data_IF_998920708199
#
_entry.id   IF_998920708199
#
_cell.length_a   1.000
_cell.length_b   1.000
_cell.length_c   1.000
_cell.angle_alpha   90.00
_cell.angle_beta   90.00
_cell.angle_gamma   90.00
#
_symmetry.space_group_name_H-M   'P 1'
#
loop_
_entity.id
_entity.type
_entity.pdbx_description
1 polymer ?
#
# COMPACT_ATOMS: atom_id res chain seq x y z
N UNK A 1 42.63 3.55 3.62
CA UNK A 1 41.24 2.86 3.39
C UNK A 1 40.64 3.53 2.58
N UNK A 2 39.96 4.09 1.92
CA UNK A 2 39.06 4.95 0.76
C UNK A 2 38.11 3.86 1.58
N UNK A 3 37.06 4.09 2.32
CA UNK A 3 35.73 3.60 2.26
C UNK A 3 35.02 3.06 0.93
N UNK A 4 34.51 1.89 0.27
CA UNK A 4 33.74 2.05 -0.89
C UNK A 4 32.86 2.49 -0.58
N UNK A 5 32.80 3.67 -1.62
CA UNK A 5 31.26 4.42 -1.60
C UNK A 5 30.37 3.61 -1.80
N UNK A 6 29.16 3.47 -1.02
CA UNK A 6 28.42 2.68 -1.84
C UNK A 6 27.61 2.76 -2.75
N UNK A 7 26.92 1.58 -3.59
CA UNK A 7 26.52 1.80 -5.34
C UNK A 7 25.19 2.68 -4.85
N UNK A 8 24.76 3.61 -4.07
CA UNK A 8 23.92 4.29 -4.19
C UNK A 8 24.86 5.76 -4.16
N UNK A 9 25.78 6.17 -3.68
CA UNK A 9 26.71 7.11 -3.77
C UNK A 9 26.85 7.34 -5.03
N UNK A 10 27.58 6.34 -5.33
CA UNK A 10 28.20 6.74 -7.20
C UNK A 10 26.80 6.78 -7.81
N UNK A 11 25.59 6.36 -7.59
CA UNK A 11 24.52 6.33 -8.85
C UNK A 11 24.32 7.94 -8.02
N UNK A 12 24.46 8.34 -7.25
CA UNK A 12 24.31 9.69 -7.12
C UNK A 12 24.94 10.97 -8.05
N UNK A 13 26.05 10.70 -7.81
CA UNK A 13 27.43 11.17 -8.68
C UNK A 13 27.04 11.39 -10.30
N UNK A 14 26.89 10.40 -10.73
CA UNK A 14 26.60 10.06 -12.32
C UNK A 14 25.43 8.93 -12.24
N UNK A 15 24.12 8.77 -13.13
CA UNK A 15 23.17 7.52 -13.64
C UNK A 15 24.04 6.81 -14.15
N UNK A 16 24.86 5.25 -13.19
CA UNK A 16 24.65 4.73 -14.17
C UNK A 16 24.47 3.58 -13.50
N UNK A 17 23.91 2.73 -14.61
CA UNK A 17 23.29 0.91 -14.48
C UNK A 17 24.32 0.46 -13.65
N UNK A 18 23.74 0.31 -11.70
CA UNK A 18 24.86 -0.74 -11.24
C UNK A 18 24.42 -1.47 -10.78
N UNK A 19 23.45 -2.01 -10.56
CA UNK A 19 22.75 -3.26 -10.55
C UNK A 19 22.37 -4.33 -11.64
N UNK A 20 21.99 -5.96 -10.99
CA UNK A 20 22.26 -7.03 -11.59
C UNK A 20 20.77 -6.51 -12.71
N UNK A 21 20.15 -5.78 -12.24
CA UNK A 21 18.77 -5.47 -13.42
C UNK A 21 18.14 -4.49 -13.02
N UNK A 22 16.75 -4.74 -13.96
CA UNK A 22 16.23 -2.76 -13.69
C UNK A 22 15.49 -2.93 -12.47
N UNK A 23 15.25 -2.01 -11.54
CA UNK A 23 14.37 -1.59 -10.30
C UNK A 23 13.69 -0.60 -10.59
N UNK A 24 12.46 -0.63 -10.07
CA UNK A 24 11.14 0.51 -9.80
C UNK A 24 10.47 0.76 -8.31
N UNK A 25 10.56 1.54 -8.39
CA UNK A 25 9.52 2.01 -7.00
C UNK A 25 8.83 2.70 -7.58
N UNK A 26 7.32 2.64 -6.96
CA UNK A 26 6.37 3.14 -7.45
C UNK A 26 5.36 3.19 -5.93
N UNK A 27 4.85 4.55 -5.79
CA UNK A 27 3.98 4.66 -4.83
C UNK A 27 2.57 5.48 -4.92
N UNK A 28 1.66 4.81 -4.21
CA UNK A 28 0.05 5.02 -4.02
C UNK A 28 -0.14 5.70 -2.79
N UNK A 29 -0.92 6.78 -2.65
CA UNK A 29 -1.42 6.86 -1.47
C UNK A 29 -2.22 6.50 -0.31
N UNK A 30 -3.34 5.31 -1.27
CA UNK A 30 -3.86 4.66 -0.53
C UNK A 30 -3.90 3.23 -1.00
N UNK A 31 -4.61 2.05 -0.28
CA UNK A 31 -4.93 0.23 -1.07
C UNK A 31 -5.37 0.49 -2.26
N UNK A 32 -6.31 1.55 -2.49
CA UNK A 32 -6.84 1.46 -3.80
C UNK A 32 -5.85 1.82 -5.05
N UNK A 33 -4.51 1.67 -4.96
CA UNK A 33 -3.33 1.43 -5.55
C UNK A 33 -3.36 2.20 -7.17
N UNK A 34 -4.30 3.22 -7.20
CA UNK A 34 -3.97 4.15 -8.61
C UNK A 34 -2.86 4.46 -10.24
N UNK A 35 -1.59 3.94 -9.18
CA UNK A 35 -0.63 3.96 -10.03
C UNK A 35 -0.24 2.21 -10.45
N UNK A 36 -1.22 1.41 -9.87
CA UNK A 36 -0.98 -0.46 -9.98
C UNK A 36 0.58 -0.42 -9.33
N UNK A 37 1.17 0.32 -7.95
CA UNK A 37 1.99 -0.19 -7.71
C UNK A 37 2.63 -1.89 -7.39
N UNK A 38 1.50 -2.33 -6.33
CA UNK A 38 1.68 -3.92 -6.50
C UNK A 38 1.94 -4.20 -7.56
N UNK A 39 1.35 -4.29 -8.34
CA UNK A 39 1.85 -5.24 -9.65
C UNK A 39 2.41 -4.68 -10.69
N UNK A 40 3.35 -3.51 -10.42
CA UNK A 40 4.07 -2.93 -11.50
C UNK A 40 5.56 -2.08 -11.31
N UNK A 41 5.66 -2.29 -9.57
CA UNK A 41 7.56 -1.95 -9.64
C UNK A 41 7.66 -3.11 -8.24
N UNK A 42 8.80 -3.05 -8.34
CA UNK A 42 9.91 -3.89 -7.64
C UNK A 42 9.67 -3.47 -5.79
N UNK A 43 9.89 -2.21 -5.88
CA UNK A 43 9.16 -1.61 -4.43
C UNK A 43 8.21 -1.20 -4.38
N UNK A 44 6.97 -1.43 -3.99
CA UNK A 44 5.68 -0.53 -3.74
C UNK A 44 5.45 0.38 -2.62
N UNK A 45 4.96 1.68 -2.48
CA UNK A 45 4.97 2.08 -1.22
C UNK A 45 3.20 2.59 -1.47
N UNK A 46 2.60 2.05 -0.35
CA UNK A 46 0.93 2.28 -0.62
C UNK A 46 0.82 2.86 0.74
N UNK A 47 0.56 4.04 0.77
CA UNK A 47 -0.22 4.56 2.19
C UNK A 47 -1.32 4.05 3.18
N UNK A 48 -1.14 4.01 4.29
CA UNK A 48 -2.23 3.38 5.27
C UNK A 48 -2.08 4.28 6.41
N UNK A 49 -3.11 4.25 7.52
CA UNK A 49 -3.19 4.68 8.73
C UNK A 49 -3.01 3.56 9.76
N UNK A 50 -2.67 3.75 11.35
CA UNK A 50 -2.89 3.12 12.64
C UNK A 50 -3.54 3.58 12.69
N UNK A 51 -4.60 4.67 13.21
CA UNK A 51 -5.15 4.78 13.86
C UNK A 51 -6.71 4.46 13.58
N UNK A 52 -7.85 4.99 14.19
CA UNK A 52 -9.23 4.78 13.94
C UNK A 52 -10.16 5.93 12.60
N UNK A 53 -10.67 4.95 11.61
CA UNK A 53 -11.47 5.59 10.82
C UNK A 53 -12.29 6.65 11.65
N UNK A 54 -12.64 7.71 11.15
CA UNK A 54 -13.31 9.06 11.44
C UNK A 54 -14.32 8.67 10.71
N UNK A 55 -15.55 8.74 11.72
CA UNK A 55 -16.96 8.45 11.29
C UNK A 55 -17.77 10.02 11.33
N UNK A 56 -18.34 10.63 10.48
CA UNK A 56 -19.29 11.54 10.53
C UNK A 56 -20.72 11.00 10.68
N UNK A 57 -21.55 10.77 11.62
CA UNK A 57 -22.72 10.26 11.60
C UNK A 57 -23.83 11.17 11.05
N UNK A 58 -23.73 12.25 11.09
CA UNK A 58 -24.83 12.96 10.35
C UNK A 58 -24.62 12.89 8.97
N UNK A 59 -23.45 12.90 7.92
CA UNK A 59 -23.24 12.26 6.50
C UNK A 59 -23.39 11.00 6.68
N UNK A 60 -23.47 10.05 7.78
CA UNK A 60 -23.97 8.70 7.28
C UNK A 60 -25.67 8.32 7.17
N UNK A 61 -26.35 9.29 8.24
CA UNK A 61 -27.20 9.52 8.39
C UNK A 61 -28.33 9.80 6.76
N UNK A 62 -27.21 11.29 6.31
CA UNK A 62 -27.40 11.17 4.81
C UNK A 62 -27.73 10.59 3.87
N UNK A 63 -26.21 9.65 4.02
CA UNK A 63 -26.46 8.08 3.16
C UNK A 63 -27.50 7.48 3.08
N UNK A 64 -28.21 7.16 4.48
CA UNK A 64 -28.79 6.43 4.84
C UNK A 64 -30.28 6.88 3.74
N UNK A 65 -30.32 8.08 4.54
CA UNK A 65 -31.71 8.81 3.73
C UNK A 65 -31.89 9.20 2.58
N UNK A 66 -30.57 8.99 1.66
CA UNK A 66 -30.05 8.96 0.31
C UNK A 66 -30.05 10.33 -0.53
N UNK A 67 -29.78 10.97 0.82
CA UNK A 67 -29.74 12.61 0.26
C UNK A 67 -27.99 12.85 -0.46
N UNK A 68 -27.15 12.28 0.06
CA UNK A 68 -25.81 12.03 -0.68
C UNK A 68 -25.44 10.47 -1.20
N UNK A 69 -25.30 10.50 -2.78
CA UNK A 69 -25.38 9.33 -3.68
C UNK A 69 -23.39 8.77 -2.89
N UNK A 70 -23.24 7.56 -3.58
CA UNK A 70 -22.56 6.69 -2.89
C UNK A 70 -21.42 6.88 -4.07
N UNK A 71 -20.14 6.58 -4.10
CA UNK A 71 -18.70 6.87 -4.42
C UNK A 71 -19.36 8.42 -5.22
N UNK A 72 -19.24 9.03 -4.42
CA UNK A 72 -19.30 10.55 -5.02
C UNK A 72 -20.15 10.48 -5.88
N UNK A 73 -20.66 10.23 -6.13
CA UNK A 73 -21.85 10.13 -7.68
C UNK A 73 -21.48 9.25 -8.98
N UNK A 74 -20.50 8.33 -8.51
CA UNK A 74 -19.29 7.49 -9.27
C UNK A 74 -20.20 6.00 -9.42
N UNK A 75 -21.61 5.85 -9.40
CA UNK A 75 -22.29 4.92 -9.16
C UNK A 75 -23.95 5.13 -10.17
N UNK A 76 -24.15 4.06 -10.53
CA UNK A 76 -25.82 4.91 -11.15
C UNK A 76 -26.91 3.98 -10.18
N UNK A 77 -26.66 4.03 -8.66
CA UNK A 77 -27.66 3.50 -7.92
C UNK A 77 -27.76 5.08 -6.97
N UNK A 78 -29.19 5.35 -7.32
CA UNK A 78 -29.60 6.79 -6.56
C UNK A 78 -29.24 6.63 -5.00
N UNK A 79 -29.60 5.73 -4.10
CA UNK A 79 -30.06 5.28 -3.00
C UNK A 79 -28.76 3.98 -2.75
N UNK A 80 -27.70 4.19 -1.56
CA UNK A 80 -26.99 3.48 -1.08
C UNK A 80 -27.89 2.73 0.09
N UNK A 81 -27.53 1.55 0.35
CA UNK A 81 -28.28 0.60 1.24
C UNK A 81 -26.91 0.18 2.24
N UNK A 82 -26.46 1.28 3.72
CA UNK A 82 -25.57 1.06 4.51
C UNK A 82 -25.22 -0.17 4.43
N UNK A 83 -26.68 -1.27 5.03
CA UNK A 83 -26.38 -2.60 5.45
C UNK A 83 -26.04 -3.21 4.59
N UNK A 84 -26.67 -3.38 3.00
CA UNK A 84 -26.00 -4.16 2.39
C UNK A 84 -25.19 -3.75 1.41
N UNK A 85 -24.47 -2.70 1.38
CA UNK A 85 -23.67 -2.30 0.29
C UNK A 85 -21.99 -1.79 1.13
N UNK A 86 -22.21 -1.94 2.18
CA UNK A 86 -21.01 -1.24 2.78
C UNK A 86 -21.51 -2.65 4.18
N UNK A 87 -22.04 -2.83 5.39
CA UNK A 87 -21.58 -3.77 6.57
C UNK A 87 -21.19 -4.67 5.64
N UNK A 88 -22.43 -5.89 5.15
CA UNK A 88 -22.55 -6.90 4.53
C UNK A 88 -21.18 -7.50 3.78
N UNK A 89 -20.81 -6.46 3.20
CA UNK A 89 -19.52 -6.31 2.14
C UNK A 89 -18.19 -6.02 2.61
N UNK A 90 -18.26 -5.84 4.04
CA UNK A 90 -16.85 -5.45 4.84
C UNK A 90 -15.96 -6.67 5.03
N UNK A 91 -14.98 -7.30 4.23
CA UNK A 91 -14.31 -8.30 4.34
C UNK A 91 -14.22 -8.68 5.64
N UNK A 92 -14.22 -8.21 6.49
CA UNK A 92 -13.74 -8.73 7.84
C UNK A 92 -14.83 -9.18 8.94
N UNK A 93 -15.70 -8.10 8.52
CA UNK A 93 -17.26 -8.21 9.18
C UNK A 93 -16.90 -7.27 10.28
N UNK A 94 -16.18 -6.28 10.49
CA UNK A 94 -15.50 -5.48 11.77
C UNK A 94 -16.86 -4.13 11.90
N UNK A 95 -18.14 -4.25 10.80
CA UNK A 95 -18.85 -2.89 10.70
C UNK A 95 -19.91 -3.34 10.91
N UNK A 96 -20.95 -2.52 12.20
CA UNK A 96 -22.29 -2.37 12.85
C UNK A 96 -23.53 -1.22 12.14
N UNK A 97 -24.09 -1.19 11.47
CA UNK A 97 -25.13 -0.29 11.53
C UNK A 97 -26.48 -0.47 12.37
N UNK A 98 -26.84 -0.02 12.84
CA UNK A 98 -28.18 -0.07 13.57
C UNK A 98 -29.36 0.37 13.05
N UNK A 99 -29.35 0.69 11.69
CA UNK A 99 -30.43 1.72 10.75
C UNK A 99 -29.95 3.58 11.32
N UNK A 100 -29.48 3.74 12.44
CA UNK A 100 -28.72 5.06 12.96
C UNK A 100 -27.34 5.52 12.95
N UNK A 101 -27.09 4.54 13.28
CA UNK A 101 -25.26 4.52 14.14
C UNK A 101 -24.66 3.51 13.30
N UNK A 102 -23.47 4.40 12.67
CA UNK A 102 -22.39 3.20 11.90
C UNK A 102 -21.14 3.06 13.09
N UNK A 103 -20.76 2.11 13.17
CA UNK A 103 -19.70 1.47 14.39
C UNK A 103 -18.52 0.99 13.51
N UNK A 104 -17.68 0.80 13.81
CA UNK A 104 -16.48 -0.20 13.03
C UNK A 104 -15.66 -0.40 14.22
N UNK A 105 -15.14 -1.60 14.33
CA UNK A 105 -13.94 -2.12 15.41
C UNK A 105 -13.15 -1.99 14.65
N UNK A 106 -12.06 -1.02 14.40
CA UNK A 106 -11.07 -0.55 13.93
C UNK A 106 -9.66 -2.02 14.01
N UNK A 107 -9.55 -2.46 15.15
CA UNK A 107 -9.17 -4.00 15.79
C UNK A 107 -8.89 -4.55 14.33
N UNK A 108 -10.30 -4.41 14.15
CA UNK A 108 -10.25 -5.99 13.26
C UNK A 108 -10.37 -5.52 11.79
N UNK A 109 -10.09 -3.86 11.55
CA UNK A 109 -10.18 -3.40 10.14
C UNK A 109 -8.88 -3.70 9.33
N UNK A 110 -8.81 -4.26 8.50
CA UNK A 110 -7.43 -4.22 6.86
C UNK A 110 -7.75 -3.09 6.09
N UNK A 111 -7.93 -2.12 6.90
CA UNK A 111 -7.90 -0.81 5.25
C UNK A 111 -7.69 -1.03 4.25
N UNK A 112 -9.00 -2.04 3.94
CA UNK A 112 -9.48 -2.44 1.87
C UNK A 112 -10.07 -0.92 1.37
N UNK A 113 -10.21 0.17 2.21
CA UNK A 113 -10.78 0.86 1.62
C UNK A 113 -12.33 1.36 0.71
N UNK A 114 -13.27 0.14 0.93
CA UNK A 114 -14.35 -0.09 0.42
C UNK A 114 -15.45 0.87 0.99
N UNK A 115 -15.79 1.05 2.90
CA UNK A 115 -16.47 1.71 3.19
C UNK A 115 -16.12 3.21 3.22
N UNK A 116 -14.74 3.56 3.17
CA UNK A 116 -14.65 4.81 2.60
C UNK A 116 -14.59 5.74 1.61
N UNK A 117 -14.45 4.67 0.38
CA UNK A 117 -14.96 4.65 -1.14
C UNK A 117 -16.48 4.87 -1.32
N UNK A 118 -17.43 3.91 -0.90
CA UNK A 118 -18.77 4.47 -0.76
C UNK A 118 -19.12 5.80 -0.19
N UNK A 119 -18.79 5.59 0.91
CA UNK A 119 -19.37 7.10 1.62
C UNK A 119 -18.18 8.03 2.40
N UNK A 120 -17.70 8.79 1.29
CA UNK A 120 -16.06 9.43 1.39
C UNK A 120 -16.62 10.92 1.91
N UNK A 121 -17.57 11.21 1.78
CA UNK A 121 -18.03 12.33 2.97
C UNK A 121 -18.53 11.91 4.17
N UNK A 122 -18.68 10.91 4.86
CA UNK A 122 -18.53 10.46 6.21
C UNK A 122 -17.69 9.79 6.76
N UNK A 123 -16.65 9.13 5.84
CA UNK A 123 -16.11 8.58 5.93
C UNK A 123 -14.20 8.79 6.07
N UNK A 124 -13.57 9.09 7.03
CA UNK A 124 -11.82 9.73 6.72
C UNK A 124 -11.16 8.62 6.91
N UNK A 125 -10.24 8.32 6.54
CA UNK A 125 -9.03 8.16 7.21
C UNK A 125 -8.62 8.43 8.23
N UNK A 126 -7.43 7.82 8.98
CA UNK A 126 -7.46 8.00 10.31
C UNK A 126 -6.30 9.21 9.88
N UNK A 127 -5.19 10.00 11.11
CA UNK A 127 -4.63 11.18 11.38
C UNK A 127 -3.05 10.53 11.53
N UNK A 128 -3.17 9.10 12.19
CA UNK A 128 -1.84 8.63 12.39
C UNK A 128 -1.19 7.83 10.70
N UNK A 129 -0.77 8.70 9.47
CA UNK A 129 -0.35 8.47 8.68
C UNK A 129 0.81 7.76 8.32
N UNK A 130 0.97 6.93 7.22
CA UNK A 130 2.37 5.93 6.99
C UNK A 130 2.21 5.32 5.81
N UNK A 131 3.27 4.26 5.37
CA UNK A 131 2.89 3.56 4.27
C UNK A 131 3.05 1.83 4.53
N UNK A 132 2.45 1.09 3.84
CA UNK A 132 3.18 -0.04 3.93
C UNK A 132 3.91 -0.75 2.57
N UNK A 133 5.09 -0.95 2.78
CA UNK A 133 6.50 -1.22 1.49
C UNK A 133 6.21 -2.91 1.56
N UNK A 134 5.44 -2.70 0.15
CA UNK A 134 5.85 -4.31 -0.30
C UNK A 134 7.02 -4.30 -1.14
N UNK A 135 7.38 -5.60 -1.60
CA UNK A 135 8.34 -5.95 -2.22
C UNK A 135 8.17 -7.37 -3.71
N UNK A 136 9.06 -6.95 -4.52
CA UNK A 136 8.73 -8.21 -5.67
C UNK A 136 8.46 -8.10 -6.85
N UNK A 137 7.28 -7.29 -6.78
CA UNK A 137 6.75 -7.43 -8.49
C UNK A 137 7.48 -7.39 -9.87
N UNK A 138 6.97 -8.08 -10.04
CA UNK A 138 7.53 -8.20 -12.11
C UNK A 138 6.58 -9.29 -13.04
N UNK A 139 7.18 -8.88 -14.44
CA UNK A 139 6.18 -9.64 -15.34
C UNK A 139 6.58 -10.34 -15.85
N UNK A 140 5.87 -11.77 -16.24
CA UNK A 140 6.67 -13.24 -16.03
C UNK A 140 7.91 -13.73 -15.91
N UNK A 141 8.39 -12.83 -17.04
CA UNK A 141 9.90 -13.40 -17.31
C UNK A 141 10.99 -13.20 -16.46
N UNK A 142 11.61 -14.15 -15.84
CA UNK A 142 11.51 -15.59 -16.31
C UNK A 142 10.89 -16.50 -15.45
N UNK A 143 10.72 -16.18 -14.11
CA UNK A 143 10.27 -17.43 -13.23
C UNK A 143 8.65 -16.82 -12.38
N UNK A 144 7.57 -16.77 -13.92
CA UNK A 144 6.98 -16.33 -13.35
C UNK A 144 6.50 -15.05 -12.93
N UNK A 145 5.20 -14.32 -13.06
CA UNK A 145 4.42 -13.22 -12.86
C UNK A 145 4.26 -13.03 -11.26
N UNK A 146 5.16 -12.05 -10.86
CA UNK A 146 4.55 -11.37 -9.54
C UNK A 146 4.29 -10.60 -9.02
N UNK A 147 3.53 -10.44 -8.01
CA UNK A 147 2.83 -9.00 -7.48
C UNK A 147 3.95 -8.90 -6.33
N UNK A 148 3.87 -8.14 -5.57
CA UNK A 148 4.12 -7.43 -4.25
C UNK A 148 3.98 -7.28 -3.09
N UNK A 149 4.52 -8.26 -2.15
CA UNK A 149 4.38 -8.97 -0.64
C UNK A 149 5.12 -8.18 -0.13
N UNK A 150 4.05 -7.90 1.34
CA UNK A 150 4.00 -7.33 2.18
C UNK A 150 5.71 -7.23 3.04
N UNK A 151 6.47 -6.48 3.16
CA UNK A 151 7.63 -6.83 3.76
C UNK A 151 7.74 -5.75 5.29
N UNK A 152 7.31 -4.44 5.01
CA UNK A 152 7.39 -3.89 5.63
C UNK A 152 5.82 -3.05 6.66
N UNK A 153 4.71 -4.08 7.39
CA UNK A 153 3.72 -3.24 7.85
C UNK A 153 3.28 -1.75 7.90
N UNK A 154 4.08 -1.28 8.41
CA UNK A 154 3.84 0.05 8.81
C UNK A 154 5.04 0.68 8.86
N UNK A 155 5.30 1.96 7.72
CA UNK A 155 6.93 2.90 8.15
C UNK A 155 6.37 4.26 7.93
N UNK A 156 6.19 4.96 9.26
CA UNK A 156 5.98 6.53 9.00
C UNK A 156 6.74 7.10 7.48
N UNK A 157 5.80 8.14 7.10
CA UNK A 157 6.78 8.49 5.94
C UNK A 157 6.82 10.46 6.38
N UNK A 158 7.91 10.77 6.62
CA UNK A 158 7.89 12.13 7.00
C UNK A 158 9.32 12.43 6.32
N UNK A 159 9.42 13.47 5.98
CA UNK A 159 10.26 14.00 5.12
C UNK A 159 11.52 14.37 6.40
N UNK A 160 12.70 13.73 5.92
CA UNK A 160 13.47 13.77 4.20
C UNK A 160 13.44 12.06 4.34
N UNK A 161 12.57 11.51 4.83
CA UNK A 161 12.47 10.15 4.93
C UNK A 161 13.66 9.34 4.73
N UNK A 162 14.55 9.31 5.61
CA UNK A 162 15.44 8.71 6.05
C UNK A 162 15.48 7.52 6.23
N UNK A 163 14.37 6.58 7.15
CA UNK A 163 13.96 5.15 8.01
C UNK A 163 13.70 4.59 6.08
N UNK A 164 13.17 5.35 5.24
CA UNK A 164 12.92 4.32 3.94
C UNK A 164 13.64 4.12 3.12
N UNK A 165 14.59 5.48 3.01
CA UNK A 165 15.92 5.72 2.42
C UNK A 165 17.29 4.33 2.74
N UNK A 166 16.93 4.43 3.59
CA UNK A 166 18.24 3.69 4.73
C UNK A 166 17.55 2.01 3.93
N UNK A 167 16.37 1.81 4.10
CA UNK A 167 15.56 0.37 3.83
C UNK A 167 15.72 0.16 2.47
N UNK A 168 16.04 0.76 1.50
CA UNK A 168 16.12 1.01 0.00
C UNK A 168 17.71 0.72 -0.35
N UNK A 169 18.46 1.24 0.53
CA UNK A 169 20.05 1.52 0.55
C UNK A 169 19.94 -0.59 0.93
N UNK A 170 19.50 -0.76 1.85
CA UNK A 170 19.70 -2.00 2.60
C UNK A 170 19.74 -3.38 1.50
N UNK A 171 18.46 -2.95 0.95
CA UNK A 171 17.90 -4.18 0.01
C UNK A 171 18.93 -4.04 -1.33
N UNK A 172 18.90 -2.86 -1.39
CA UNK A 172 19.90 -2.65 -2.71
C UNK A 172 21.25 -3.32 -3.03
N UNK A 173 21.62 -3.10 -1.40
CA UNK A 173 23.20 -3.61 -0.90
C UNK A 173 22.87 -5.25 -1.01
N UNK A 174 22.14 -5.90 -0.56
CA UNK A 174 21.62 -7.18 -0.55
C UNK A 174 21.51 -7.91 -1.79
N UNK A 175 20.71 -6.76 -2.54
CA UNK A 175 20.42 -7.63 -4.02
C UNK A 175 21.96 -7.18 -5.34
N UNK A 176 22.58 -6.43 -5.12
CA UNK A 176 23.77 -5.87 -5.84
C UNK A 176 24.77 -6.87 -5.44
N UNK A 177 24.84 -7.83 -4.61
CA UNK A 177 25.87 -8.66 -4.38
C UNK A 177 25.40 -10.28 -4.34
N UNK A 178 24.19 -10.01 -4.15
CA UNK A 178 23.26 -11.77 -4.35
C UNK A 178 22.64 -12.29 -5.61
N UNK A 179 22.13 -11.26 -6.73
CA UNK A 179 21.56 -11.35 -7.47
C UNK A 179 22.68 -11.99 -8.96
N UNK A 180 22.10 -12.64 -9.81
CA UNK A 180 22.85 -13.01 -10.44
C UNK A 180 22.25 -12.18 -11.88
N UNK A 181 23.12 -12.17 -13.22
CA UNK A 181 22.78 -11.12 -14.34
C UNK A 181 21.53 -11.25 -14.87
N UNK A 182 20.95 -10.49 -14.55
CA UNK A 182 19.44 -10.30 -14.96
C UNK A 182 18.51 -10.83 -14.27
N UNK A 183 18.85 -10.80 -12.62
CA UNK A 183 17.47 -11.13 -11.70
C UNK A 183 16.96 -10.22 -11.02
N UNK A 184 15.97 -10.37 -11.74
CA UNK A 184 14.93 -8.90 -10.26
C UNK A 184 15.24 -9.40 -8.77
N UNK A 185 14.65 -8.54 -7.89
CA UNK A 185 14.82 -8.36 -7.07
C UNK A 185 13.66 -9.53 -6.31
N UNK A 186 12.39 -9.86 -6.91
CA UNK A 186 11.09 -10.81 -6.74
C UNK A 186 12.07 -12.37 -6.82
N UNK A 187 12.49 -12.49 -8.02
CA UNK A 187 13.08 -13.72 -8.27
C UNK A 187 14.28 -14.14 -7.29
N UNK A 188 14.82 -13.09 -6.59
CA UNK A 188 16.15 -13.33 -5.89
C UNK A 188 15.71 -13.76 -4.27
N UNK A 189 14.57 -13.35 -4.17
CA UNK A 189 13.10 -13.37 -3.21
C UNK A 189 12.67 -14.61 -2.95
N UNK A 190 12.51 -15.27 -4.18
CA UNK A 190 12.38 -16.65 -4.30
C UNK A 190 13.53 -17.59 -4.29
N UNK A 191 14.51 -17.06 -4.98
CA UNK A 191 15.67 -18.16 -4.75
C UNK A 191 16.11 -18.13 -3.41
N UNK A 192 16.53 -17.26 -2.86
CA UNK A 192 17.15 -17.10 -1.31
C UNK A 192 15.84 -17.11 -0.05
N UNK A 193 14.18 -17.15 -0.40
CA UNK A 193 13.83 -17.43 0.26
C UNK A 193 13.25 -15.81 1.39
N UNK A 194 12.28 -15.81 2.11
CA UNK A 194 12.07 -14.45 2.52
C UNK A 194 12.54 -14.54 3.56
N UNK A 195 13.11 -15.88 4.46
CA UNK A 195 13.69 -15.28 5.83
C UNK A 195 15.68 -14.77 5.68
N UNK A 196 15.85 -15.09 4.36
CA UNK A 196 16.91 -14.65 4.09
C UNK A 196 17.05 -12.77 3.58
N UNK A 197 16.12 -12.53 3.39
CA UNK A 197 15.66 -10.86 2.53
C UNK A 197 15.25 -10.54 4.04
N UNK A 198 14.71 -10.69 5.10
CA UNK A 198 14.61 -10.70 6.55
C UNK A 198 15.70 -10.30 7.46
#
# INVERSE_FOLDING_TARGET
ARAAASVMDICTLRPCPAFPYKYKIKCSGCPNDCVAAVARADMSVIGVWKDDIRIDQSAVAAYAGGELKPRAGGTPYAKLDVKADVTDLCPTGCMKFDGKKLSIDNKNCNHCMHCISLMPQALRIGTETGATLLQGSHAPILEGAQMSWVIVPFMPMEAPFDEFMELVGNIHEWWSENGKNRERVGELMLRLGMRNFF
#
